data_IF_539057992244
#
_entry.id   IF_539057992244
#
_cell.length_a   1.000
_cell.length_b   1.000
_cell.length_c   1.000
_cell.angle_alpha   90.00
_cell.angle_beta   90.00
_cell.angle_gamma   90.00
#
_symmetry.space_group_name_H-M   'P 1'
#
loop_
_entity.id
_entity.type
_entity.pdbx_description
1 polymer ?
#
# COMPACT_ATOMS: atom_id res chain seq x y z
N UNK A 1 1.20 1.37 -27.38
CA UNK A 1 1.06 -0.59 -26.14
C UNK A 1 0.40 -0.15 -24.99
N UNK A 2 -0.84 -0.42 -24.41
CA UNK A 2 -1.39 0.19 -23.33
C UNK A 2 -0.46 -0.32 -22.14
N UNK A 3 -0.32 0.26 -20.99
CA UNK A 3 0.76 -0.32 -19.90
C UNK A 3 -0.17 -0.27 -18.71
N UNK A 4 -0.37 -0.75 -17.63
CA UNK A 4 -0.53 -0.21 -16.33
C UNK A 4 0.66 0.20 -15.18
N UNK A 5 0.42 0.88 -14.88
CA UNK A 5 1.56 1.72 -13.95
C UNK A 5 0.71 1.98 -12.46
N UNK A 6 1.34 2.06 -11.54
CA UNK A 6 0.49 1.60 -10.02
C UNK A 6 1.40 2.29 -9.14
N UNK A 7 0.99 2.35 -8.18
CA UNK A 7 1.48 3.32 -6.49
C UNK A 7 0.96 2.52 -5.22
N UNK A 8 1.50 2.39 -4.42
CA UNK A 8 0.66 2.08 -3.28
C UNK A 8 1.79 2.71 -1.96
N UNK A 9 0.69 2.71 -0.93
CA UNK A 9 1.24 3.64 0.77
C UNK A 9 1.00 2.26 1.36
N UNK A 10 1.20 2.11 2.95
CA UNK A 10 0.74 1.58 4.18
C UNK A 10 0.53 2.98 5.09
N UNK A 11 -0.38 2.71 5.74
CA UNK A 11 -0.77 3.50 6.70
C UNK A 11 -1.42 2.90 7.98
N UNK A 12 -0.72 3.52 8.91
CA UNK A 12 -1.28 2.91 10.64
C UNK A 12 -2.91 2.61 10.55
N UNK A 13 -3.05 2.07 10.91
CA UNK A 13 -4.93 1.97 11.02
C UNK A 13 -5.44 2.54 11.84
N UNK A 14 -4.91 3.13 12.97
CA UNK A 14 -4.67 3.57 14.05
C UNK A 14 -5.06 5.16 13.28
N UNK A 15 -4.27 5.62 12.40
CA UNK A 15 -4.26 6.74 11.80
C UNK A 15 -5.22 6.61 10.65
N UNK A 16 -5.72 5.68 9.96
CA UNK A 16 -6.60 5.29 8.72
C UNK A 16 -8.15 6.00 9.31
N UNK A 17 -8.11 7.21 7.98
CA UNK A 17 -9.53 7.70 8.18
C UNK A 17 -10.04 7.83 6.37
N UNK A 18 -11.45 8.17 6.00
CA UNK A 18 -11.36 8.65 4.65
C UNK A 18 -11.26 9.75 3.83
N UNK A 19 -11.15 11.01 4.48
CA UNK A 19 -10.35 11.96 4.53
C UNK A 19 -8.81 11.98 4.32
N UNK A 20 -8.17 11.17 4.98
CA UNK A 20 -6.94 10.98 4.25
C UNK A 20 -6.76 9.56 3.90
N UNK A 21 -7.78 9.07 3.62
CA UNK A 21 -7.47 8.14 2.11
C UNK A 21 -7.43 8.82 0.93
N UNK A 22 -8.72 10.12 0.94
CA UNK A 22 -8.61 10.94 -0.28
C UNK A 22 -7.43 11.38 -0.44
N UNK A 23 -6.72 12.19 0.46
CA UNK A 23 -5.70 12.63 0.03
C UNK A 23 -4.32 12.12 -0.10
N UNK A 24 -3.59 11.14 0.63
CA UNK A 24 -3.31 10.50 -0.52
C UNK A 24 -3.62 9.46 -1.60
N UNK A 25 -4.62 9.31 -2.25
CA UNK A 25 -4.67 8.74 -3.36
C UNK A 25 -4.38 9.87 -4.05
N UNK A 26 -5.20 11.60 -3.64
CA UNK A 26 -4.68 12.45 -4.54
C UNK A 26 -3.32 12.46 -4.73
N UNK A 27 -2.60 12.05 -4.02
CA UNK A 27 -1.27 12.46 -3.86
C UNK A 27 -0.31 11.03 -4.98
N UNK A 28 -0.75 10.01 -4.84
CA UNK A 28 -0.55 9.21 -5.43
C UNK A 28 -0.56 9.61 -6.60
N UNK A 29 -1.71 9.68 -7.15
CA UNK A 29 -1.98 10.20 -8.37
C UNK A 29 -0.94 11.40 -9.41
N UNK A 30 -1.09 12.35 -8.09
CA UNK A 30 -0.01 13.37 -8.87
C UNK A 30 1.51 12.90 -9.27
N UNK A 31 1.85 12.23 -8.11
CA UNK A 31 3.44 11.38 -8.00
C UNK A 31 3.12 10.11 -9.33
N UNK A 32 2.45 9.46 -9.75
CA UNK A 32 1.81 8.72 -10.96
C UNK A 32 2.16 9.60 -12.46
N UNK A 33 1.56 10.86 -12.42
CA UNK A 33 1.58 12.25 -13.35
C UNK A 33 3.09 13.20 -13.46
N UNK A 34 3.41 13.17 -12.93
CA UNK A 34 4.98 13.33 -12.59
C UNK A 34 6.05 12.17 -13.23
N UNK A 35 6.00 11.08 -12.50
CA UNK A 35 6.46 10.09 -13.48
C UNK A 35 6.09 9.55 -14.14
N UNK A 36 4.92 9.97 -14.98
CA UNK A 36 4.80 9.29 -16.24
C UNK A 36 5.34 9.83 -17.63
N UNK A 37 6.14 9.18 -18.44
CA UNK A 37 6.43 9.90 -19.47
C UNK A 37 4.95 9.55 -21.10
N UNK A 38 4.12 8.72 -20.72
CA UNK A 38 3.48 8.09 -21.65
C UNK A 38 1.89 9.28 -21.18
N UNK A 39 1.24 8.61 -22.12
CA UNK A 39 -0.30 9.63 -21.57
C UNK A 39 -1.32 8.30 -20.55
N UNK A 40 -1.93 9.46 -19.58
CA UNK A 40 -2.31 8.60 -18.76
C UNK A 40 -3.58 9.00 -18.83
N UNK A 41 -4.66 7.50 -19.05
CA UNK A 41 -5.93 7.25 -19.46
C UNK A 41 -6.87 7.40 -18.05
N UNK A 42 -7.38 8.86 -17.70
CA UNK A 42 -7.82 9.10 -16.72
C UNK A 42 -8.99 8.54 -16.13
N UNK A 43 -9.56 8.03 -16.92
CA UNK A 43 -11.47 6.74 -16.52
C UNK A 43 -10.39 5.65 -16.77
N UNK A 44 -9.49 5.31 -16.15
CA UNK A 44 -8.87 3.97 -15.75
C UNK A 44 -8.26 4.04 -14.46
N UNK A 45 -8.51 5.00 -13.47
CA UNK A 45 -8.21 4.59 -12.16
C UNK A 45 -8.76 3.75 -11.49
N UNK A 46 -7.94 2.87 -10.57
CA UNK A 46 -8.76 2.08 -10.24
C UNK A 46 -7.90 2.05 -8.20
N UNK A 47 -8.89 1.98 -7.68
CA UNK A 47 -7.75 2.14 -6.24
C UNK A 47 -8.36 0.83 -5.49
N UNK A 48 -7.36 0.56 -4.80
CA UNK A 48 -8.08 -0.83 -4.23
C UNK A 48 -7.25 -0.98 -2.55
N UNK A 49 -7.76 -1.43 -1.54
CA UNK A 49 -7.60 -1.25 0.09
C UNK A 49 -7.50 -2.73 0.55
N UNK A 50 -6.31 -2.95 1.03
CA UNK A 50 -5.71 -4.07 1.94
C UNK A 50 -5.56 -3.65 3.31
N UNK A 51 -6.37 -4.14 4.03
CA UNK A 51 -5.89 -4.23 5.30
C UNK A 51 -4.96 -5.28 6.40
N UNK A 52 -4.00 -5.04 6.42
CA UNK A 52 -3.14 -6.13 7.01
C UNK A 52 -2.35 -6.24 7.95
N UNK A 53 -1.64 -7.24 8.98
CA UNK A 53 -0.81 -6.79 9.82
C UNK A 53 0.94 -7.16 9.63
N UNK A 54 1.46 -6.25 10.06
CA UNK A 54 3.10 -6.61 9.60
C UNK A 54 3.60 -6.33 10.53
N UNK A 55 4.72 -7.25 11.02
CA UNK A 55 5.19 -6.99 12.68
C UNK A 55 7.01 -6.48 11.39
N UNK A 56 7.03 -5.23 12.99
CA UNK A 56 8.52 -4.90 12.96
C UNK A 56 9.65 -6.47 13.08
N UNK A 57 10.87 -5.82 12.23
CA UNK A 57 11.67 -7.19 11.98
C UNK A 57 12.90 -6.65 13.26
N UNK A 58 13.91 -6.95 13.18
CA UNK A 58 15.30 -6.35 14.27
C UNK A 58 15.63 -5.50 13.59
N UNK A 59 15.95 -5.22 12.56
CA UNK A 59 16.16 -3.84 11.98
C UNK A 59 15.05 -2.34 11.86
N UNK A 60 13.72 -2.57 12.37
CA UNK A 60 13.21 -1.95 12.49
C UNK A 60 12.13 -1.94 11.18
N UNK A 61 12.31 -2.84 10.13
CA UNK A 61 12.19 -2.77 8.30
C UNK A 61 10.51 -3.72 8.45
N UNK A 62 9.71 -2.81 8.26
CA UNK A 62 7.92 -3.98 7.98
C UNK A 62 8.03 -4.81 7.02
N UNK A 63 7.64 -6.38 7.94
CA UNK A 63 7.78 -6.96 7.15
C UNK A 63 6.12 -7.75 6.88
N UNK A 64 5.82 -8.70 6.24
CA UNK A 64 4.45 -9.23 5.98
C UNK A 64 4.87 -10.51 6.52
N UNK A 65 4.00 -10.80 7.61
CA UNK A 65 3.51 -12.10 8.14
C UNK A 65 3.28 -13.14 7.49
N UNK A 66 3.97 -13.98 6.48
CA UNK A 66 3.83 -15.33 5.81
C UNK A 66 3.12 -16.31 6.36
N UNK A 67 1.67 -16.64 6.42
CA UNK A 67 0.83 -17.51 7.42
C UNK A 67 1.32 -18.94 7.18
N UNK A 68 2.39 -19.30 6.92
CA UNK A 68 2.83 -20.60 6.63
C UNK A 68 4.17 -21.22 7.89
N UNK A 69 4.44 -19.97 8.71
CA UNK A 69 5.09 -19.94 9.94
C UNK A 69 4.56 -20.19 10.87
N UNK A 70 3.44 -20.19 10.64
CA UNK A 70 2.62 -20.74 12.33
C UNK A 70 3.25 -22.18 13.00
N UNK A 71 4.32 -21.98 13.49
CA UNK A 71 4.67 -23.50 14.10
C UNK A 71 4.32 -22.95 15.76
N UNK A 72 3.49 -22.84 16.75
CA UNK A 72 3.15 -22.51 17.89
C UNK A 72 4.85 -22.88 18.36
N UNK A 73 4.71 -21.59 19.63
CA UNK A 73 5.95 -22.35 20.31
C UNK A 73 7.57 -20.66 20.32
N UNK A 74 7.30 -19.71 19.85
CA UNK A 74 8.34 -19.02 19.66
C UNK A 74 7.22 -17.81 20.52
N UNK A 75 7.31 -17.21 21.92
CA UNK A 75 7.21 -16.13 22.41
C UNK A 75 8.02 -15.17 21.18
N UNK A 76 7.02 -14.59 20.29
CA UNK A 76 8.11 -13.60 19.53
C UNK A 76 7.56 -12.25 20.00
N UNK A 77 7.99 -11.61 20.77
CA UNK A 77 8.09 -10.31 21.25
C UNK A 77 7.82 -9.47 19.87
N UNK A 78 7.84 -9.66 19.02
CA UNK A 78 8.19 -8.34 17.69
C UNK A 78 6.65 -7.89 17.59
N UNK A 79 6.74 -6.07 17.90
CA UNK A 79 5.80 -5.37 17.91
C UNK A 79 4.86 -5.40 16.33
N UNK A 80 3.63 -5.94 16.26
CA UNK A 80 2.92 -6.21 15.36
C UNK A 80 2.28 -4.61 15.19
N UNK A 81 1.94 -3.79 13.50
CA UNK A 81 1.43 -3.07 13.37
C UNK A 81 0.27 -3.51 12.36
N UNK A 82 -1.13 -3.01 12.71
CA UNK A 82 -2.13 -2.89 11.96
C UNK A 82 -1.80 -2.07 10.70
N UNK A 83 -2.07 -2.06 9.48
CA UNK A 83 -2.00 -1.09 8.79
C UNK A 83 -2.94 -1.13 7.58
N UNK A 84 -3.50 -0.17 6.88
CA UNK A 84 -4.15 0.08 5.70
C UNK A 84 -2.95 -0.05 4.54
N UNK A 85 -3.45 -0.99 3.70
CA UNK A 85 -2.29 -0.60 2.60
C UNK A 85 -3.36 0.01 1.14
N UNK A 86 -3.29 1.20 0.72
CA UNK A 86 -3.79 1.92 -0.26
C UNK A 86 -3.43 1.81 -1.30
N UNK A 87 -3.43 0.95 -2.55
CA UNK A 87 -3.16 1.39 -3.70
C UNK A 87 -3.75 2.09 -4.88
N UNK A 88 -3.17 2.36 -5.96
CA UNK A 88 -3.59 2.65 -7.40
C UNK A 88 -3.37 2.10 -8.06
N UNK A 89 -4.04 2.08 -9.19
CA UNK A 89 -3.72 1.70 -10.76
C UNK A 89 -4.12 2.10 -11.70
N UNK A 90 -3.31 2.86 -12.73
CA UNK A 90 -3.86 3.37 -14.23
C UNK A 90 -3.20 3.10 -15.41
N UNK A 91 -3.95 3.15 -16.51
CA UNK A 91 -3.76 2.90 -17.60
C UNK A 91 -2.75 3.85 -18.34
N UNK A 92 -1.60 3.62 -19.28
CA UNK A 92 -1.18 4.60 -19.90
C UNK A 92 -0.80 4.41 -21.41
N UNK A 93 -0.35 5.10 -21.88
CA UNK A 93 -0.41 5.11 -23.76
C UNK A 93 0.65 5.75 -24.11
#
# INVERSE_FOLDING_TARGET
>A
MAKIISASVNVALAEYDESLKKHVVELMKESLREKATEYILENTWEVVENKRTLSVNEDGLLETQDEETMAPEISDTRETLEVMTIGITVTVV
#
